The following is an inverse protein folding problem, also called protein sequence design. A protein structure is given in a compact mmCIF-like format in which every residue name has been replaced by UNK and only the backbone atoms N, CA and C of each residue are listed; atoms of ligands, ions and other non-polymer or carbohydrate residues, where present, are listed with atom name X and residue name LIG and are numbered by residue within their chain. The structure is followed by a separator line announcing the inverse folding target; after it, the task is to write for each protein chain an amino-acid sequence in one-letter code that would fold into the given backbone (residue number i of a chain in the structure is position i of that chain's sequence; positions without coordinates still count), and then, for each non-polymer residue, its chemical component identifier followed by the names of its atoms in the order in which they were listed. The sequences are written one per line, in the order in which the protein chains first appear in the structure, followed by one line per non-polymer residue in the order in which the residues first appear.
data_IF_408906270903
#
_entry.id   IF_408906270903
#
_cell.length_a   1.000
_cell.length_b   1.000
_cell.length_c   1.000
_cell.angle_alpha   90.00
_cell.angle_beta   90.00
_cell.angle_gamma   90.00
#
_symmetry.space_group_name_H-M   'P 1'
#
loop_
_entity.id
_entity.type
_entity.pdbx_description
1 polymer ?
#
# COMPACT_ATOMS: atom_id res chain seq x y z
N UNK A 1 -1.26 -20.49 -16.78
CA UNK A 1 -2.48 -21.42 -17.39
C UNK A 1 -4.08 -20.49 -16.70
N UNK A 2 -5.05 -20.90 -16.67
CA UNK A 2 -6.29 -20.47 -16.57
C UNK A 2 -6.19 -20.29 -14.96
N UNK A 3 -5.87 -21.12 -13.75
CA UNK A 3 -5.26 -20.97 -12.80
C UNK A 3 -4.81 -19.79 -11.85
N UNK A 4 -3.64 -19.28 -12.83
CA UNK A 4 -2.39 -18.46 -12.32
C UNK A 4 -3.28 -17.02 -12.81
N UNK A 5 -4.19 -17.11 -13.54
CA UNK A 5 -5.49 -15.59 -14.23
C UNK A 5 -6.44 -15.48 -13.02
N UNK A 6 -6.54 -16.44 -12.65
CA UNK A 6 -8.12 -16.71 -11.56
C UNK A 6 -7.49 -16.00 -10.57
N UNK A 7 -6.37 -16.89 -9.72
CA UNK A 7 -5.63 -16.06 -8.66
C UNK A 7 -5.52 -14.75 -8.51
N UNK A 8 -4.57 -14.20 -10.05
CA UNK A 8 -4.71 -12.50 -9.93
C UNK A 8 -5.83 -11.93 -9.83
N UNK A 9 -6.84 -12.23 -10.58
CA UNK A 9 -8.29 -11.63 -10.54
C UNK A 9 -8.63 -11.50 -9.05
N UNK A 10 -8.73 -12.15 -8.40
CA UNK A 10 -9.36 -12.84 -7.02
C UNK A 10 -8.08 -11.99 -5.88
N UNK A 11 -7.24 -11.71 -6.43
CA UNK A 11 -6.25 -11.20 -5.50
C UNK A 11 -5.96 -9.39 -5.83
N UNK A 12 -6.73 -8.87 -7.32
CA UNK A 12 -6.82 -8.17 -7.27
C UNK A 12 -8.19 -7.09 -6.72
N UNK A 13 -9.23 -8.13 -6.65
CA UNK A 13 -10.86 -7.69 -5.81
C UNK A 13 -10.29 -7.47 -4.35
N UNK A 14 -9.51 -8.29 -3.60
CA UNK A 14 -9.09 -8.00 -2.63
C UNK A 14 -8.78 -6.72 -2.38
N UNK A 15 -7.30 -6.49 -3.11
CA UNK A 15 -6.48 -5.10 -3.34
C UNK A 15 -7.66 -4.13 -3.14
N UNK A 16 -8.48 -3.98 -4.24
CA UNK A 16 -9.29 -3.04 -4.11
C UNK A 16 -10.17 -2.83 -2.87
N UNK A 17 -11.27 -4.33 -2.58
CA UNK A 17 -11.22 -3.78 -1.67
C UNK A 17 -11.56 -3.64 0.14
N UNK A 18 -10.59 -4.15 -0.06
CA UNK A 18 -9.31 -3.55 1.45
C UNK A 18 -9.08 -2.06 1.39
N UNK A 19 -8.53 -1.95 -0.23
CA UNK A 19 -8.00 -0.61 -0.07
C UNK A 19 -9.42 0.63 -0.19
N UNK A 20 -10.07 0.47 -0.34
CA UNK A 20 -11.44 1.51 -1.04
C UNK A 20 -12.42 1.01 0.29
N UNK A 21 -12.67 -0.26 0.68
CA UNK A 21 -13.54 -0.36 1.73
C UNK A 21 -12.94 -0.54 3.07
N UNK A 22 -11.86 -0.70 3.37
CA UNK A 22 -11.12 -0.67 4.95
C UNK A 22 -10.11 0.65 4.61
N UNK A 23 -9.30 0.73 4.28
CA UNK A 23 -7.92 1.74 4.67
C UNK A 23 -8.80 3.01 4.33
N UNK A 24 -9.23 3.71 3.01
CA UNK A 24 -9.69 4.59 2.91
C UNK A 24 -11.21 5.38 3.63
N UNK A 25 -11.69 4.76 4.51
CA UNK A 25 -12.94 4.76 5.18
C UNK A 25 -12.74 4.60 6.76
N UNK A 26 -11.41 4.41 7.03
CA UNK A 26 -11.45 3.76 8.44
C UNK A 26 -9.99 5.15 9.13
N UNK A 27 -10.08 5.81 9.88
CA UNK A 27 -8.99 6.25 10.77
C UNK A 27 -8.14 5.55 11.78
N UNK A 28 -7.38 4.92 11.64
CA UNK A 28 -5.93 4.06 11.83
C UNK A 28 -5.61 4.96 13.10
N UNK A 29 -5.42 3.94 14.42
CA UNK A 29 -4.83 4.14 15.18
C UNK A 29 -3.34 3.59 15.23
N UNK A 30 -2.30 3.98 15.67
CA UNK A 30 -1.04 3.56 15.25
C UNK A 30 -1.17 1.68 15.73
N UNK A 31 -1.65 1.89 16.74
CA UNK A 31 -1.33 0.07 17.20
C UNK A 31 -2.37 -0.69 15.86
N UNK A 32 -4.00 0.35 15.84
CA UNK A 32 -4.26 -0.44 14.30
C UNK A 32 -4.20 -0.84 13.46
N UNK A 33 -2.95 -0.26 12.44
CA UNK A 33 -2.02 0.38 11.59
C UNK A 33 -0.94 -0.56 11.91
N UNK A 34 -0.61 -1.08 12.63
CA UNK A 34 0.55 -2.52 12.65
C UNK A 34 -0.08 -3.86 12.55
N UNK A 35 -1.63 -3.84 13.59
CA UNK A 35 -2.30 -4.58 13.21
C UNK A 35 -2.69 -5.27 12.17
N UNK A 36 -2.83 -4.44 11.26
CA UNK A 36 -3.71 -4.26 9.23
C UNK A 36 -1.99 -4.80 8.94
N UNK A 37 -0.94 -3.82 9.06
CA UNK A 37 0.31 -4.50 8.47
C UNK A 37 0.89 -6.27 8.84
N UNK A 38 0.15 -6.26 9.80
CA UNK A 38 0.36 -7.91 10.34
C UNK A 38 -0.54 -8.62 9.41
N UNK A 39 -1.53 -8.40 9.58
CA UNK A 39 -2.95 -9.29 9.31
C UNK A 39 -2.76 -9.08 6.88
N UNK A 40 -2.05 -8.39 7.03
CA UNK A 40 -2.07 -8.19 5.30
C UNK A 40 -0.58 -8.90 5.19
N UNK A 41 0.49 -8.87 5.88
CA UNK A 41 1.99 -9.28 5.08
C UNK A 41 2.18 -10.49 5.90
N UNK A 42 1.27 -10.79 7.20
CA UNK A 42 1.44 -12.29 7.94
C UNK A 42 0.38 -13.45 7.32
N UNK A 43 -0.62 -13.15 7.29
CA UNK A 43 -1.79 -13.63 7.04
C UNK A 43 -2.40 -13.42 5.19
N UNK A 44 -2.77 -12.64 4.76
CA UNK A 44 -3.72 -12.27 3.36
C UNK A 44 -2.48 -12.35 2.54
N UNK A 45 -1.36 -12.14 2.37
CA UNK A 45 -0.60 -12.23 1.54
C UNK A 45 0.36 -13.95 1.76
N UNK A 46 0.88 -14.44 2.39
CA UNK A 46 0.80 -15.85 2.92
C UNK A 46 0.19 -16.72 2.61
N UNK A 47 -1.31 -16.38 2.21
CA UNK A 47 -1.58 -17.62 1.45
C UNK A 47 -1.68 -17.78 0.38
N UNK A 48 -1.29 -16.24 -0.47
CA UNK A 48 -0.49 -16.00 -1.84
C UNK A 48 0.41 -16.78 -2.37
N UNK A 49 1.43 -17.26 -1.02
CA UNK A 49 2.98 -17.41 -1.15
C UNK A 49 3.24 -18.70 -2.11
N UNK A 50 1.75 -19.39 -2.08
CA UNK A 50 2.21 -20.62 -2.90
C UNK A 50 1.79 -20.35 -4.13
N UNK A 51 1.32 -19.44 -4.82
CA UNK A 51 0.98 -19.51 -5.72
C UNK A 51 1.67 -17.85 -6.59
N UNK A 52 2.41 -17.61 -5.88
CA UNK A 52 3.74 -15.95 -6.17
C UNK A 52 4.69 -16.12 -5.43
N UNK A 53 5.62 -16.19 -6.28
CA UNK A 53 6.69 -16.35 -5.50
C UNK A 53 7.30 -14.85 -4.44
N UNK A 54 6.41 -13.53 -4.88
CA UNK A 54 6.52 -11.96 -4.27
C UNK A 54 5.03 -11.94 -4.27
N UNK A 55 4.09 -12.36 -3.48
CA UNK A 55 2.76 -12.28 -3.31
C UNK A 55 1.54 -10.72 -3.24
N UNK A 56 2.81 -9.85 -2.25
CA UNK A 56 2.86 -8.35 -2.45
C UNK A 56 2.76 -8.02 -3.63
N UNK A 57 3.05 -8.33 -4.32
CA UNK A 57 3.07 -7.51 -5.83
C UNK A 57 2.05 -7.64 -6.79
N UNK A 58 0.99 -8.73 -5.79
CA UNK A 58 -0.45 -8.61 -6.17
C UNK A 58 -1.25 -7.56 -5.51
N UNK A 59 -1.45 -7.15 -4.47
CA UNK A 59 -1.63 -6.21 -3.89
C UNK A 59 -1.44 -5.20 -3.62
N UNK A 60 -1.02 -4.32 -4.61
CA UNK A 60 0.11 -3.45 -4.30
C UNK A 60 -1.02 -1.87 -3.89
N UNK A 61 -1.78 -1.78 -3.77
CA UNK A 61 -2.20 -0.64 -2.81
C UNK A 61 -2.62 -1.20 -1.74
N UNK A 62 -2.99 -2.53 -1.38
CA UNK A 62 -2.76 -2.84 0.50
C UNK A 62 -1.55 -2.46 1.07
N UNK A 63 -0.23 -3.02 0.07
CA UNK A 63 1.03 -3.09 0.43
C UNK A 63 1.69 -1.18 0.59
N UNK A 64 0.73 -0.38 -0.10
CA UNK A 64 1.57 0.98 -0.45
C UNK A 64 0.98 1.73 0.43
N UNK A 65 -0.40 1.26 1.24
CA UNK A 65 -1.29 1.53 2.12
C UNK A 65 -0.60 0.93 3.60
N UNK A 66 0.31 -0.33 3.74
CA UNK A 66 0.80 -0.78 4.59
C UNK A 66 2.22 0.20 5.40
N UNK A 67 2.34 0.52 4.15
CA UNK A 67 3.57 1.35 4.14
C UNK A 67 3.66 2.99 4.59
N UNK A 68 2.40 3.53 4.27
CA UNK A 68 2.46 4.76 4.27
C UNK A 68 1.67 4.66 5.83
N UNK A 69 0.22 4.08 6.68
CA UNK A 69 0.18 3.82 7.58
C UNK A 69 1.02 3.23 8.82
N UNK A 70 2.19 2.85 8.42
CA UNK A 70 3.15 2.37 9.66
C UNK A 70 4.03 3.42 9.27
N UNK A 71 4.51 4.29 8.74
CA UNK A 71 5.32 5.21 8.47
C UNK A 71 5.80 6.02 9.44
N UNK A 72 6.90 6.04 10.09
CA UNK A 72 7.44 6.93 10.96
C UNK A 72 7.09 8.27 11.07
N UNK A 73 6.79 8.77 11.71
CA UNK A 73 5.51 10.38 12.04
C UNK A 73 7.00 11.24 11.42
N UNK A 74 8.08 11.39 11.94
CA UNK A 74 9.38 12.22 10.56
C UNK A 74 9.17 11.99 9.54
N UNK A 75 8.65 10.82 9.22
CA UNK A 75 9.19 10.09 7.60
C UNK A 75 7.80 10.82 7.00
N UNK A 76 6.89 10.48 7.65
CA UNK A 76 5.37 10.86 7.00
C UNK A 76 5.48 12.42 7.42
N UNK A 77 5.56 13.36 8.11
CA UNK A 77 5.98 14.80 8.15
C UNK A 77 6.83 15.52 6.63
N UNK A 78 7.98 14.87 6.45
CA UNK A 78 8.76 14.85 5.41
C UNK A 78 8.51 14.73 3.88
N UNK A 79 8.15 13.59 4.01
CA UNK A 79 7.01 13.25 2.86
C UNK A 79 6.14 14.54 2.51
N UNK A 80 5.02 14.80 3.31
CA UNK A 80 4.02 15.85 3.35
C UNK A 80 4.29 16.83 2.97
N UNK A 81 5.49 17.60 3.36
CA UNK A 81 6.10 18.79 2.98
C UNK A 81 6.75 19.08 2.23
N UNK A 82 7.09 17.84 1.26
CA UNK A 82 8.09 17.20 0.35
C UNK A 82 6.68 17.72 -0.72
N UNK A 83 5.60 16.74 -0.85
CA UNK A 83 4.55 16.96 -1.76
C UNK A 83 3.93 18.23 -1.70
N UNK A 84 3.77 18.85 -0.64
CA UNK A 84 3.27 20.11 -0.81
C UNK A 84 3.72 21.46 -1.07
N UNK A 85 5.42 21.04 -1.21
CA UNK A 85 6.41 22.32 -1.98
C UNK A 85 6.11 22.06 -3.74
N UNK A 86 5.04 21.62 -4.06
CA UNK A 86 4.51 21.25 -6.02
C UNK A 86 6.14 21.14 -6.13
N UNK A 87 6.76 20.00 -5.48
CA UNK A 87 7.63 19.23 -6.59
C UNK A 87 7.29 19.24 -7.69
N UNK A 88 8.42 19.07 -8.89
CA UNK A 88 8.61 18.35 -10.06
C UNK A 88 7.70 16.47 -9.92
N UNK A 89 7.26 16.23 -10.88
CA UNK A 89 7.01 15.37 -11.02
C UNK A 89 7.86 13.78 -10.70
N UNK A 90 8.91 14.17 -11.57
CA UNK A 90 10.65 13.58 -10.92
C UNK A 90 10.46 13.31 -9.69
N UNK A 91 10.38 14.18 -8.97
CA UNK A 91 10.52 14.32 -7.46
C UNK A 91 9.58 13.59 -7.03
N UNK A 92 8.58 13.84 -7.33
CA UNK A 92 7.25 13.12 -6.58
C UNK A 92 7.87 11.63 -7.14
N UNK A 93 7.67 10.94 -8.21
CA UNK A 93 7.81 9.54 -8.11
C UNK A 93 9.21 8.91 -7.71
N UNK A 94 10.60 9.91 -8.12
CA UNK A 94 11.49 9.28 -6.46
C UNK A 94 11.47 8.75 -5.51
N UNK A 95 10.62 10.07 -4.93
CA UNK A 95 10.63 10.17 -3.56
C UNK A 95 9.55 9.12 -3.18
N UNK A 96 8.58 8.96 -3.74
CA UNK A 96 7.49 7.42 -3.40
C UNK A 96 8.54 6.04 -4.01
N UNK A 97 9.06 6.47 -4.74
CA UNK A 97 9.77 4.53 -4.83
C UNK A 97 10.72 4.92 -3.97
N UNK A 98 11.83 5.80 -3.51
CA UNK A 98 13.05 5.70 -2.26
C UNK A 98 11.71 5.22 -0.96
N UNK A 99 10.40 5.29 -0.62
CA UNK A 99 9.49 4.66 0.41
C UNK A 99 9.45 3.49 0.33
N UNK A 100 9.68 2.88 -1.28
CA UNK A 100 9.06 1.29 -1.50
C UNK A 100 7.68 1.80 -2.33
N UNK A 101 7.20 2.97 -2.43
CA UNK A 101 5.31 2.76 -3.23
C UNK A 101 5.46 2.29 -4.41
N UNK A 102 4.79 1.54 -4.94
CA UNK A 102 4.71 0.74 -5.83
C UNK A 102 3.24 1.31 -7.20
N UNK A 103 2.49 1.95 -6.61
CA UNK A 103 1.00 2.31 -7.08
C UNK A 103 0.40 3.44 -7.00
N UNK A 104 0.75 4.37 -5.38
CA UNK A 104 -0.32 5.31 -4.85
C UNK A 104 0.79 6.18 -5.88
N UNK A 105 -0.18 7.26 -6.31
CA UNK A 105 0.36 8.52 -6.45
C UNK A 105 -0.07 9.63 -5.63
N UNK A 106 0.70 10.58 -5.88
CA UNK A 106 0.73 12.16 -4.99
C UNK A 106 -0.80 12.49 -4.32
N UNK A 107 -2.11 12.30 -5.00
CA UNK A 107 -3.20 12.44 -4.49
C UNK A 107 -3.49 11.18 -3.42
N UNK A 108 -3.24 9.62 -3.74
CA UNK A 108 -3.50 8.75 -2.61
C UNK A 108 -2.97 8.49 -1.43
N UNK A 109 -1.32 9.28 -1.90
CA UNK A 109 -0.47 9.03 -0.93
C UNK A 109 -1.10 10.48 0.73
N UNK A 110 -1.61 11.13 -0.18
CA UNK A 110 -2.17 12.47 0.79
C UNK A 110 -3.77 11.64 1.46
N UNK A 111 -3.99 10.92 1.13
CA UNK A 111 -5.34 10.88 1.47
C UNK A 111 -5.31 9.63 2.28
N UNK A 112 -4.46 8.79 2.31
CA UNK A 112 -4.18 7.57 2.95
C UNK A 112 -3.82 7.90 4.35
#
# INVERSE_FOLDING_TARGET
NVFSVVIRMIALQFDEWFFDGMVMNTKFSTGGALQFQFDMTRNLFALFGQYARKPSLLFKRINDACTLLTLPLGSAMLLHETLESNPSEETVASTLKELGLTILNKTGVVEV
#
